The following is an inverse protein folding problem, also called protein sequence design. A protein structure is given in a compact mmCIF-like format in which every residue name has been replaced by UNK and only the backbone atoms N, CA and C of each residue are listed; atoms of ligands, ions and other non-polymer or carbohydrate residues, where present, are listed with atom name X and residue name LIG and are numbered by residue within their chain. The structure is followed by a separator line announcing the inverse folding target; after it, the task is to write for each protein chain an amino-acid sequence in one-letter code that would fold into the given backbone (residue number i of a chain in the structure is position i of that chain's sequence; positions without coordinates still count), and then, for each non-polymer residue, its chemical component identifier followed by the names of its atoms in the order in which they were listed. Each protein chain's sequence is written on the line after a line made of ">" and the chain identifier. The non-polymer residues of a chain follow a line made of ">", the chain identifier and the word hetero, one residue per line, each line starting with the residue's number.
data_IF_178118641549
#
_entry.id   IF_178118641549
#
_cell.length_a   1.000
_cell.length_b   1.000
_cell.length_c   1.000
_cell.angle_alpha   90.00
_cell.angle_beta   90.00
_cell.angle_gamma   90.00
#
_symmetry.space_group_name_H-M   'P 1'
#
loop_
_entity.id
_entity.type
_entity.pdbx_description
1 polymer ?
#
# COMPACT_ATOMS: atom_id res chain seq x y z
N UNK A 1 -0.85 -26.28 2.38
CA UNK A 1 -1.37 -27.20 3.45
C UNK A 1 -1.10 -27.10 5.05
N UNK A 2 -2.02 -26.41 5.75
CA UNK A 2 -1.63 -26.00 7.34
C UNK A 2 -2.32 -26.75 8.18
N UNK A 3 -1.71 -28.62 7.95
CA UNK A 3 -2.29 -29.04 9.18
C UNK A 3 -1.42 -29.45 9.85
N UNK A 4 -1.84 -29.14 11.34
CA UNK A 4 -1.15 -28.99 12.70
C UNK A 4 -0.41 -27.73 13.37
N UNK A 5 -0.64 -26.88 12.82
CA UNK A 5 -0.60 -25.45 13.94
C UNK A 5 -1.70 -24.95 14.64
N UNK A 6 -1.66 -25.01 15.05
CA UNK A 6 -2.75 -24.07 16.45
C UNK A 6 -3.02 -22.83 15.90
N UNK A 7 -4.37 -22.72 15.80
CA UNK A 7 -4.80 -20.90 15.34
C UNK A 7 -3.59 -19.56 15.80
N UNK A 8 -2.95 -19.73 17.00
CA UNK A 8 -2.23 -18.84 16.89
C UNK A 8 -0.79 -18.51 16.40
N UNK A 9 -0.25 -19.74 15.93
CA UNK A 9 0.89 -20.68 15.32
C UNK A 9 0.49 -19.59 13.82
N UNK A 10 -0.97 -20.31 13.50
CA UNK A 10 -0.95 -19.76 12.01
C UNK A 10 -1.55 -18.12 11.61
N UNK A 11 -1.94 -17.66 13.15
CA UNK A 11 -2.10 -16.12 13.21
C UNK A 11 -0.84 -15.67 12.83
N UNK A 12 0.53 -16.12 14.11
CA UNK A 12 1.61 -15.30 14.09
C UNK A 12 2.32 -15.54 12.34
N UNK A 13 2.48 -16.82 11.92
CA UNK A 13 3.04 -16.88 10.92
C UNK A 13 2.25 -15.94 9.54
N UNK A 14 0.94 -15.74 9.72
CA UNK A 14 0.19 -14.74 8.89
C UNK A 14 0.65 -13.08 9.20
N UNK A 15 1.02 -12.89 9.98
CA UNK A 15 1.17 -11.42 10.32
C UNK A 15 2.56 -10.46 9.62
N UNK A 16 1.67 -9.29 9.39
CA UNK A 16 2.75 -8.65 8.22
C UNK A 16 3.01 -9.27 6.51
N UNK A 17 2.31 -10.71 6.48
CA UNK A 17 1.83 -11.03 5.11
C UNK A 17 0.87 -10.26 4.36
N UNK A 18 1.53 -9.70 3.15
CA UNK A 18 0.39 -8.99 2.50
C UNK A 18 -1.13 -9.42 2.49
N UNK A 19 -2.19 -9.00 2.28
CA UNK A 19 -2.86 -9.81 2.05
C UNK A 19 -3.00 -10.10 0.44
N UNK A 20 -3.85 -11.19 0.21
CA UNK A 20 -4.06 -11.08 -1.49
C UNK A 20 -5.45 -11.48 -1.96
N UNK A 21 -6.04 -10.21 -3.01
CA UNK A 21 -7.03 -10.59 -3.40
C UNK A 21 -7.29 -11.32 -4.56
N UNK A 22 -8.81 -12.39 -4.74
CA UNK A 22 -9.05 -12.99 -5.60
C UNK A 22 -9.34 -11.52 -7.08
N UNK A 23 -9.11 -12.34 -8.28
CA UNK A 23 -9.21 -11.16 -9.21
C UNK A 23 -10.39 -11.19 -10.23
N UNK A 24 -11.71 -11.25 -9.12
CA UNK A 24 -13.13 -11.50 -9.37
C UNK A 24 -13.94 -10.64 -9.60
N UNK A 25 -13.53 -9.08 -9.34
CA UNK A 25 -14.58 -8.03 -9.75
C UNK A 25 -14.28 -7.59 -11.00
N UNK A 26 -15.33 -7.27 -11.72
CA UNK A 26 -15.45 -7.14 -13.29
C UNK A 26 -14.68 -5.90 -13.63
N UNK A 27 -14.82 -5.01 -13.01
CA UNK A 27 -13.51 -3.58 -13.32
C UNK A 27 -11.73 -4.62 -13.14
N UNK A 28 -11.61 -5.30 -11.90
CA UNK A 28 -10.53 -5.88 -11.98
C UNK A 28 -9.83 -6.63 -12.58
N UNK A 29 -11.42 -7.83 -13.52
CA UNK A 29 -10.77 -8.64 -14.46
C UNK A 29 -10.61 -7.82 -16.13
N UNK A 30 -11.13 -6.91 -16.23
CA UNK A 30 -10.91 -5.58 -17.34
C UNK A 30 -9.71 -4.98 -17.22
N UNK A 31 -9.57 -4.76 -16.28
CA UNK A 31 -7.98 -4.08 -16.07
C UNK A 31 -6.84 -5.37 -16.10
N UNK A 32 -6.63 -6.30 -15.69
CA UNK A 32 -5.98 -7.10 -15.78
C UNK A 32 -5.90 -7.96 -17.07
N UNK A 33 -6.96 -7.76 -18.05
CA UNK A 33 -7.15 -8.03 -19.39
C UNK A 33 -6.51 -7.22 -20.08
N UNK A 34 -6.23 -5.67 -19.95
CA UNK A 34 -5.62 -4.66 -20.73
C UNK A 34 -4.31 -4.40 -20.04
N UNK A 35 -3.96 -5.68 -19.48
CA UNK A 35 -2.25 -5.31 -18.99
C UNK A 35 -1.79 -6.45 -20.51
N UNK A 36 -0.43 -5.35 -20.85
CA UNK A 36 0.38 -6.13 -21.52
C UNK A 36 1.14 -7.03 -21.11
N UNK A 37 1.74 -6.97 -20.39
CA UNK A 37 2.59 -7.71 -19.06
C UNK A 37 1.98 -6.75 -17.30
N UNK A 38 2.74 -7.83 -16.60
CA UNK A 38 3.27 -7.35 -15.01
C UNK A 38 3.51 -6.08 -15.15
N UNK A 39 3.95 -5.30 -13.98
CA UNK A 39 5.22 -4.55 -13.53
C UNK A 39 5.75 -5.13 -13.29
N UNK A 40 7.60 -4.70 -13.76
CA UNK A 40 8.68 -5.38 -13.40
C UNK A 40 8.91 -4.98 -11.84
N UNK A 41 8.86 -6.11 -11.14
CA UNK A 41 9.41 -6.21 -9.82
C UNK A 41 10.38 -7.40 -9.60
N UNK A 42 11.20 -6.37 -8.80
CA UNK A 42 12.73 -7.54 -8.64
C UNK A 42 13.53 -7.06 -6.67
N UNK A 43 14.31 -7.91 -6.62
CA UNK A 43 14.93 -7.76 -5.15
C UNK A 43 16.52 -7.82 -5.75
N UNK A 44 17.55 -6.44 -5.67
CA UNK A 44 18.60 -6.99 -6.10
C UNK A 44 19.24 -7.89 -5.01
N UNK A 45 20.23 -8.67 -5.46
CA UNK A 45 20.65 -9.82 -5.00
C UNK A 45 22.00 -9.84 -3.72
N UNK A 46 22.22 -8.38 -3.76
CA UNK A 46 23.37 -7.55 -3.02
C UNK A 46 22.53 -7.89 -1.49
N UNK A 47 23.73 -8.24 -0.43
CA UNK A 47 23.40 -7.93 1.00
C UNK A 47 23.44 -6.29 1.07
N UNK A 48 23.82 -5.33 0.61
CA UNK A 48 23.42 -3.72 0.67
C UNK A 48 22.11 -3.49 0.25
N UNK A 49 21.03 -4.28 -0.34
CA UNK A 49 19.86 -3.93 -0.49
C UNK A 49 18.84 -5.07 0.45
N UNK A 50 19.66 -5.35 1.48
CA UNK A 50 18.53 -5.85 2.99
C UNK A 50 18.23 -5.09 4.25
N UNK A 51 17.21 -4.87 4.35
CA UNK A 51 16.20 -3.97 5.06
C UNK A 51 16.81 -3.97 6.56
N UNK A 52 17.28 -4.04 7.69
CA UNK A 52 17.62 -3.88 8.70
C UNK A 52 16.38 -3.73 10.01
N UNK A 53 15.51 -4.32 10.17
CA UNK A 53 14.65 -3.39 10.99
C UNK A 53 14.62 -3.35 12.52
N UNK A 54 15.97 -3.90 13.17
CA UNK A 54 16.34 -4.10 14.14
C UNK A 54 17.69 -2.66 14.36
N UNK A 55 18.00 -2.42 13.00
CA UNK A 55 19.10 -1.02 13.05
C UNK A 55 18.51 -0.44 13.02
N UNK A 56 17.29 -0.02 12.12
CA UNK A 56 16.49 1.00 11.98
C UNK A 56 16.08 1.40 13.54
N UNK A 57 15.33 0.60 14.15
CA UNK A 57 14.45 0.81 15.06
C UNK A 57 15.25 1.21 16.41
N UNK A 58 16.83 0.93 16.39
CA UNK A 58 17.58 0.76 17.34
C UNK A 58 17.77 2.53 17.98
N UNK A 59 17.32 3.62 16.97
CA UNK A 59 17.24 5.08 17.85
C UNK A 59 15.98 5.07 18.22
N UNK A 60 15.36 4.59 18.19
CA UNK A 60 13.57 4.56 18.68
C UNK A 60 13.46 3.94 19.82
N UNK A 61 14.74 3.31 20.60
CA UNK A 61 14.26 3.23 22.26
C UNK A 61 14.59 4.42 23.56
N UNK A 62 14.87 5.23 22.92
CA UNK A 62 14.99 6.56 23.58
C UNK A 62 14.17 7.45 23.47
N UNK A 63 12.93 7.43 22.37
CA UNK A 63 11.85 8.47 22.24
C UNK A 63 11.03 8.42 23.02
N UNK A 64 10.60 9.81 23.09
CA UNK A 64 9.00 9.78 24.23
C UNK A 64 8.01 9.10 23.33
N UNK A 65 7.21 8.18 24.25
CA UNK A 65 6.68 7.47 23.73
C UNK A 65 7.19 5.55 23.26
N UNK A 66 8.17 5.78 22.73
CA UNK A 66 8.87 4.59 22.47
C UNK A 66 8.39 4.11 21.63
N UNK A 67 8.85 2.31 21.05
CA UNK A 67 7.98 1.69 20.13
C UNK A 67 6.75 1.13 20.58
N UNK A 68 5.87 1.40 19.92
CA UNK A 68 4.66 0.04 19.74
C UNK A 68 4.76 -1.10 19.74
N UNK A 69 3.63 -1.68 20.35
CA UNK A 69 3.73 -3.15 20.67
C UNK A 69 3.93 -3.94 18.87
N UNK A 70 3.60 -3.15 17.95
CA UNK A 70 3.52 -3.82 16.74
C UNK A 70 5.20 -3.26 16.13
N UNK A 71 5.45 -1.84 16.01
CA UNK A 71 7.44 -2.10 15.94
C UNK A 71 7.95 -2.73 16.62
N UNK A 72 7.83 -3.32 18.02
CA UNK A 72 8.81 -4.09 18.42
C UNK A 72 8.74 -5.29 18.15
N UNK A 73 7.32 -5.98 17.22
CA UNK A 73 7.55 -7.29 16.27
C UNK A 73 8.36 -7.30 15.41
N UNK A 74 8.42 -6.24 14.06
CA UNK A 74 8.92 -5.81 13.31
C UNK A 74 10.84 -5.57 13.74
N UNK A 75 10.96 -5.08 14.55
CA UNK A 75 12.55 -5.11 15.00
C UNK A 75 13.13 -6.37 15.64
N UNK A 76 12.39 -7.36 15.13
CA UNK A 76 12.89 -8.82 15.57
C UNK A 76 12.59 -9.01 14.47
N UNK A 77 12.23 -8.52 13.41
CA UNK A 77 12.77 -9.69 12.37
C UNK A 77 14.16 -9.88 11.94
N UNK A 78 14.18 -11.11 10.83
CA UNK A 78 15.71 -10.87 10.33
C UNK A 78 15.49 -9.82 9.26
N UNK A 79 17.01 -9.54 8.67
CA UNK A 79 16.98 -8.41 7.38
C UNK A 79 16.42 -9.37 6.58
N UNK A 80 15.58 -8.51 5.68
CA UNK A 80 14.68 -8.67 4.96
C UNK A 80 15.06 -7.95 3.40
N UNK A 81 14.64 -8.39 1.98
CA UNK A 81 15.30 -8.17 0.75
C UNK A 81 14.43 -6.72 0.48
N UNK A 82 14.97 -5.94 -0.30
CA UNK A 82 14.59 -4.41 -0.69
C UNK A 82 14.03 -5.14 -2.10
N UNK A 83 12.81 -5.02 -2.07
CA UNK A 83 12.23 -4.85 -3.48
C UNK A 83 12.01 -3.72 -4.29
N UNK A 84 12.14 -3.55 -5.17
CA UNK A 84 11.99 -2.40 -6.54
C UNK A 84 10.85 -2.61 -7.83
N UNK A 85 10.33 -1.97 -7.82
CA UNK A 85 9.11 -2.14 -8.58
C UNK A 85 9.76 -0.69 -9.60
N UNK A 86 9.05 -1.27 -11.44
CA UNK A 86 9.44 -0.59 -12.32
C UNK A 86 8.26 0.64 -12.13
N UNK A 87 8.76 1.80 -12.62
CA UNK A 87 8.41 3.61 -12.56
C UNK A 87 7.13 3.49 -13.33
N UNK A 88 5.92 3.57 -13.37
CA UNK A 88 5.00 3.78 -14.48
C UNK A 88 4.25 4.87 -14.02
N UNK A 89 4.10 6.00 -13.90
CA UNK A 89 3.63 7.48 -13.73
C UNK A 89 2.59 8.08 -14.46
N UNK A 90 1.40 8.52 -13.66
CA UNK A 90 0.69 9.75 -14.54
C UNK A 90 1.67 10.81 -14.61
N UNK A 91 1.83 11.31 -16.05
CA UNK A 91 2.63 12.35 -16.46
C UNK A 91 2.03 13.89 -15.39
N UNK A 92 3.48 14.40 -14.86
CA UNK A 92 2.74 16.18 -14.53
C UNK A 92 4.02 17.10 -14.96
N UNK A 93 3.83 18.17 -13.88
CA UNK A 93 4.05 19.26 -15.01
C UNK A 93 5.87 19.30 -15.51
N UNK A 94 6.54 18.51 -14.50
CA UNK A 94 8.02 18.10 -15.02
C UNK A 94 8.42 17.04 -15.70
N UNK A 95 7.71 16.22 -16.38
CA UNK A 95 7.54 15.17 -17.52
C UNK A 95 8.51 16.00 -18.42
N UNK A 96 8.98 14.95 -19.37
CA UNK A 96 9.31 15.68 -20.37
C UNK A 96 8.48 14.90 -21.61
N UNK A 97 8.66 15.51 -22.42
CA UNK A 97 7.39 15.06 -24.07
C UNK A 97 7.74 13.71 -24.65
N UNK A 98 8.92 13.07 -24.16
CA UNK A 98 8.29 11.52 -24.49
C UNK A 98 7.90 10.57 -23.49
N UNK A 99 8.18 10.66 -22.25
CA UNK A 99 7.36 10.13 -21.36
C UNK A 99 5.82 10.29 -21.59
N UNK A 100 5.48 11.63 -21.61
CA UNK A 100 4.04 11.98 -21.79
C UNK A 100 3.10 11.34 -22.94
N UNK A 101 4.13 11.67 -24.10
CA UNK A 101 3.72 10.94 -25.34
C UNK A 101 3.69 9.13 -25.36
N UNK A 102 4.81 8.41 -24.29
CA UNK A 102 4.91 7.29 -24.48
C UNK A 102 3.66 6.48 -23.49
N UNK A 103 3.72 7.20 -22.11
CA UNK A 103 2.19 7.77 -21.29
C UNK A 103 1.15 7.22 -21.90
N UNK A 104 0.65 8.13 -23.02
CA UNK A 104 -0.93 8.53 -23.96
C UNK A 104 -1.06 7.16 -24.56
N UNK A 105 -0.12 6.69 -25.40
CA UNK A 105 0.02 5.58 -26.22
C UNK A 105 0.04 4.55 -25.88
N UNK A 106 0.47 4.23 -24.69
CA UNK A 106 0.19 2.81 -23.96
C UNK A 106 -1.51 3.06 -23.18
N UNK A 107 -2.15 4.31 -22.83
CA UNK A 107 -3.26 4.20 -22.47
C UNK A 107 -4.39 3.64 -23.36
N UNK A 108 -5.42 2.97 -21.58
CA UNK A 108 -6.71 2.40 -22.75
C UNK A 108 -7.74 2.21 -21.79
N UNK A 109 -8.84 2.46 -22.40
CA UNK A 109 -10.26 3.21 -21.82
C UNK A 109 -10.48 1.26 -20.59
N UNK A 110 -9.76 1.41 -19.38
CA UNK A 110 -11.14 0.38 -18.49
C UNK A 110 -12.13 1.07 -17.49
N UNK A 111 -13.03 0.67 -17.19
CA UNK A 111 -14.28 1.23 -16.12
C UNK A 111 -14.48 2.44 -17.00
N UNK A 112 -14.92 2.71 -18.19
CA UNK A 112 -14.91 4.17 -18.91
C UNK A 112 -14.22 5.40 -18.15
N UNK A 113 -12.62 4.67 -17.60
CA UNK A 113 -11.45 5.92 -17.98
C UNK A 113 -10.32 5.72 -18.31
N UNK A 114 -10.09 6.35 -19.21
CA UNK A 114 -8.60 6.50 -19.81
C UNK A 114 -7.36 6.14 -18.76
N UNK A 115 -6.48 5.56 -18.67
CA UNK A 115 -5.19 5.40 -18.48
C UNK A 115 -4.36 4.26 -18.77
N UNK A 116 -3.29 4.46 -18.18
CA UNK A 116 -2.10 3.32 -18.51
C UNK A 116 -2.15 2.13 -17.87
N UNK A 117 -2.60 1.08 -18.05
CA UNK A 117 -3.23 -0.23 -17.01
C UNK A 117 -2.18 -0.80 -16.10
N UNK A 118 -0.95 -0.14 -16.19
CA UNK A 118 0.07 -0.38 -15.02
C UNK A 118 0.40 0.86 -13.95
N UNK A 119 -0.34 1.70 -14.18
CA UNK A 119 -0.01 2.93 -13.65
C UNK A 119 -0.89 2.80 -12.59
N UNK A 120 -0.04 2.73 -11.09
CA UNK A 120 -1.01 2.36 -9.99
C UNK A 120 -1.73 3.51 -9.25
N UNK A 121 -1.01 4.68 -9.43
CA UNK A 121 -1.52 5.84 -8.79
C UNK A 121 -2.76 6.08 -9.19
N UNK A 122 -2.72 6.06 -10.70
CA UNK A 122 -3.98 6.50 -11.79
C UNK A 122 -5.50 5.67 -11.03
N UNK A 123 -5.39 4.26 -10.64
CA UNK A 123 -6.11 3.41 -9.86
C UNK A 123 -6.62 4.23 -8.45
N UNK A 124 -5.54 4.39 -7.58
CA UNK A 124 -5.87 5.22 -6.17
C UNK A 124 -6.65 6.49 -6.70
N UNK A 125 -5.83 7.53 -7.28
CA UNK A 125 -6.46 8.92 -7.79
C UNK A 125 -7.96 8.26 -8.01
N UNK A 126 -8.56 7.34 -9.09
CA UNK A 126 -9.92 7.47 -9.42
C UNK A 126 -10.68 6.75 -7.99
N UNK A 127 -9.90 5.80 -7.40
CA UNK A 127 -10.60 5.63 -6.48
C UNK A 127 -11.13 6.36 -5.50
N UNK A 128 -10.78 7.55 -4.96
CA UNK A 128 -10.69 8.42 -3.97
C UNK A 128 -11.62 9.74 -4.93
N UNK A 129 -11.66 9.95 -6.15
CA UNK A 129 -12.59 10.62 -6.69
C UNK A 129 -14.00 10.03 -6.52
N UNK A 130 -13.80 8.76 -7.17
CA UNK A 130 -15.18 7.90 -6.83
C UNK A 130 -15.97 7.86 -5.79
N UNK A 131 -14.92 7.96 -4.28
CA UNK A 131 -15.53 8.04 -2.89
C UNK A 131 -15.76 9.54 -2.49
N UNK A 132 -15.54 10.44 -3.65
CA UNK A 132 -15.86 11.68 -3.22
C UNK A 132 -14.93 12.55 -2.00
N UNK A 133 -13.48 11.93 -2.33
CA UNK A 133 -12.32 12.52 -1.36
C UNK A 133 -11.55 12.90 -2.79
N UNK A 134 -11.51 14.22 -2.51
CA UNK A 134 -10.68 15.05 -3.61
C UNK A 134 -9.51 15.18 -3.02
N UNK A 135 -8.44 15.70 -3.76
CA UNK A 135 -7.35 15.83 -3.30
C UNK A 135 -7.00 16.99 -2.10
N UNK A 136 -7.43 17.25 -0.92
CA UNK A 136 -7.16 18.21 -0.21
C UNK A 136 -5.67 17.71 -0.21
N UNK A 137 -4.87 18.98 -0.54
CA UNK A 137 -3.19 18.65 -0.70
C UNK A 137 -2.65 18.46 1.22
N UNK A 138 -4.08 18.93 2.17
CA UNK A 138 -3.87 18.84 3.42
C UNK A 138 -4.42 17.11 4.19
N UNK A 139 -3.07 16.23 3.60
CA UNK A 139 -3.01 15.15 4.54
C UNK A 139 -2.29 15.67 5.81
N UNK A 140 -2.52 16.75 6.04
CA UNK A 140 -1.86 17.70 7.50
C UNK A 140 -2.84 17.53 8.49
N UNK A 141 -4.58 17.80 8.31
CA UNK A 141 -4.85 18.83 9.39
C UNK A 141 -5.71 18.14 9.96
N UNK A 142 -5.98 16.64 9.76
CA UNK A 142 -6.54 15.81 10.73
C UNK A 142 -5.92 15.78 12.27
N UNK A 143 -6.33 16.78 12.83
CA UNK A 143 -5.80 16.39 14.47
C UNK A 143 -6.13 15.43 15.25
N UNK A 144 -7.00 14.15 14.92
CA UNK A 144 -7.46 12.98 15.24
C UNK A 144 -6.36 11.98 14.36
N UNK A 145 -5.07 12.55 13.98
CA UNK A 145 -4.52 11.51 12.82
C UNK A 145 -5.44 10.56 11.95
N UNK A 146 -6.71 10.81 11.41
CA UNK A 146 -7.35 9.79 10.79
C UNK A 146 -7.32 10.59 9.53
N UNK A 147 -6.82 10.14 8.56
CA UNK A 147 -6.91 10.74 7.21
C UNK A 147 -8.48 10.72 6.76
N UNK A 148 -8.92 11.97 6.21
CA UNK A 148 -10.27 12.61 5.92
C UNK A 148 -11.21 11.65 5.62
N UNK A 149 -11.22 9.87 5.58
CA UNK A 149 -11.89 9.12 5.29
C UNK A 149 -13.76 9.57 6.49
N UNK A 150 -13.34 10.57 6.87
CA UNK A 150 -14.53 10.28 7.85
C UNK A 150 -16.23 10.82 7.25
N UNK A 151 -15.97 11.27 6.05
CA UNK A 151 -16.76 12.21 5.48
C UNK A 151 -16.74 11.47 3.92
N UNK A 152 -17.18 10.24 3.67
CA UNK A 152 -16.84 9.88 2.29
C UNK A 152 -18.38 9.92 1.47
N UNK A 153 -18.54 11.05 0.33
CA UNK A 153 -19.68 11.33 -0.39
C UNK A 153 -20.03 10.99 -1.35
N UNK A 154 -19.02 9.88 -1.81
CA UNK A 154 -18.86 9.43 -3.37
C UNK A 154 -19.45 7.92 -3.27
N UNK A 155 -20.14 7.26 -4.28
CA UNK A 155 -19.82 6.07 -4.25
C UNK A 155 -18.76 5.02 -4.06
N UNK A 156 -18.63 5.18 -2.59
CA UNK A 156 -17.80 3.68 -2.02
C UNK A 156 -17.73 2.41 -2.66
N UNK A 157 -18.44 1.63 -3.33
CA UNK A 157 -19.08 0.27 -4.06
C UNK A 157 -17.78 0.42 -5.25
N UNK A 158 -18.03 1.59 -5.86
CA UNK A 158 -17.41 1.99 -7.22
C UNK A 158 -15.75 2.33 -7.03
N UNK A 159 -15.86 3.00 -5.48
CA UNK A 159 -14.39 3.82 -5.19
C UNK A 159 -13.25 2.14 -4.59
N UNK A 160 -14.25 1.41 -4.35
CA UNK A 160 -14.05 -0.35 -3.67
C UNK A 160 -13.16 -0.60 -4.79
N UNK A 161 -14.20 -0.78 -5.94
CA UNK A 161 -13.70 -1.94 -7.37
C UNK A 161 -12.24 -1.53 -7.95
N UNK A 162 -11.93 0.11 -7.65
CA UNK A 162 -11.13 0.97 -8.88
C UNK A 162 -9.63 0.77 -7.71
N UNK A 163 -10.03 0.42 -6.08
CA UNK A 163 -8.28 0.75 -5.45
C UNK A 163 -8.18 -0.80 -5.62
N UNK A 164 -9.51 -1.87 -5.33
CA UNK A 164 -9.11 -3.54 -5.66
C UNK A 164 -8.44 -4.07 -6.86
N UNK A 165 -9.12 -3.08 -8.07
CA UNK A 165 -8.38 -3.23 -9.54
C UNK A 165 -6.57 -3.24 -9.60
N UNK A 166 -6.51 -2.03 -8.82
CA UNK A 166 -5.22 -1.42 -8.62
C UNK A 166 -4.29 -2.21 -7.66
N UNK A 167 -4.75 -2.91 -6.48
CA UNK A 167 -4.27 -3.71 -5.86
C UNK A 167 -3.86 -5.34 -6.73
N UNK A 168 -4.96 -5.79 -7.32
CA UNK A 168 -5.03 -6.23 -8.09
C UNK A 168 -3.60 -6.90 -9.25
N UNK A 169 -3.42 -5.52 -9.92
CA UNK A 169 -2.37 -4.92 -10.92
C UNK A 169 -0.89 -5.15 -10.17
N UNK A 170 -0.90 -4.69 -9.05
CA UNK A 170 0.42 -4.69 -8.24
C UNK A 170 0.49 -6.21 -8.07
N UNK A 171 -0.48 -7.18 -7.41
CA UNK A 171 -0.26 -8.39 -7.30
C UNK A 171 0.33 -9.27 -8.36
N UNK A 172 -0.12 -9.25 -9.69
CA UNK A 172 0.41 -9.88 -10.67
C UNK A 172 1.98 -9.98 -10.97
N UNK A 173 2.64 -8.99 -10.11
CA UNK A 173 3.81 -8.25 -9.86
C UNK A 173 4.84 -9.30 -9.09
N UNK A 174 4.31 -9.43 -7.79
CA UNK A 174 4.69 -10.14 -6.51
C UNK A 174 4.70 -11.50 -6.31
N UNK A 175 5.59 -12.24 -5.65
CA UNK A 175 5.63 -13.55 -5.20
C UNK A 175 4.30 -14.02 -4.79
N UNK A 176 3.80 -14.80 -4.48
CA UNK A 176 3.36 -14.88 -3.25
C UNK A 176 3.23 -16.19 -2.26
N UNK A 177 3.46 -15.98 -0.77
CA UNK A 177 2.85 -14.55 -0.15
C UNK A 177 4.38 -13.84 -0.46
N UNK A 178 3.70 -12.46 -0.04
CA UNK A 178 4.76 -11.50 -0.09
C UNK A 178 4.76 -10.81 1.19
N UNK A 179 6.11 -10.81 2.03
CA UNK A 179 6.97 -10.57 3.30
C UNK A 179 8.28 -9.44 3.53
N UNK A 180 8.98 -9.56 2.17
CA UNK A 180 9.96 -8.26 2.45
C UNK A 180 9.03 -6.58 2.20
N UNK A 181 10.20 -6.19 2.15
CA UNK A 181 9.89 -4.52 2.31
C UNK A 181 9.98 -4.01 0.63
N UNK A 182 9.61 -3.01 0.16
CA UNK A 182 9.20 -2.35 -0.38
C UNK A 182 9.56 -0.58 -0.40
N UNK A 183 10.72 -0.57 -0.20
CA UNK A 183 10.77 1.23 0.78
C UNK A 183 10.61 2.33 -0.59
N UNK A 184 10.69 3.53 -0.13
CA UNK A 184 11.04 4.44 -0.71
C UNK A 184 12.55 4.93 -0.79
N UNK A 185 12.91 4.04 -2.18
CA UNK A 185 14.52 4.53 -2.21
C UNK A 185 15.06 4.93 -3.11
N UNK A 186 15.89 4.93 -4.10
CA UNK A 186 15.74 4.93 -5.44
C UNK A 186 15.32 5.27 -6.31
N UNK A 187 14.35 3.92 -6.48
CA UNK A 187 13.30 3.38 -6.88
C UNK A 187 12.29 3.37 -6.24
N UNK A 188 11.43 4.51 -6.58
CA UNK A 188 9.91 4.82 -5.78
C UNK A 188 9.31 4.47 -5.64
N UNK A 189 8.64 2.91 -5.06
CA UNK A 189 7.39 2.41 -4.63
C UNK A 189 6.69 3.82 -4.20
N UNK A 190 6.28 4.36 -3.61
CA UNK A 190 4.89 4.96 -3.11
C UNK A 190 4.11 4.81 -3.97
N UNK A 191 3.77 4.53 -5.59
CA UNK A 191 2.10 4.25 -5.99
C UNK A 191 1.68 2.62 -5.34
N UNK A 192 2.94 1.73 -5.21
CA UNK A 192 2.65 1.01 -4.69
C UNK A 192 1.74 0.35 -3.17
N UNK A 193 2.31 1.59 -2.36
CA UNK A 193 1.92 1.76 -0.80
C UNK A 193 0.61 3.01 -1.11
N UNK A 194 0.71 3.92 -2.04
CA UNK A 194 -0.69 4.55 -2.63
C UNK A 194 -1.73 3.39 -2.12
N UNK A 195 -1.46 2.78 -3.11
CA UNK A 195 -2.71 1.74 -4.00
C UNK A 195 -2.99 0.82 -2.41
N UNK A 196 -2.24 0.43 -2.10
CA UNK A 196 -2.75 -0.66 -1.11
C UNK A 196 -3.52 0.07 -0.02
N UNK A 197 -3.00 1.45 0.49
CA UNK A 197 -3.42 2.26 1.55
C UNK A 197 -5.05 2.83 1.12
N UNK A 198 -4.93 2.98 -0.28
CA UNK A 198 -6.38 3.34 -0.83
C UNK A 198 -6.97 2.51 -0.35
N UNK A 199 -6.96 1.31 -0.97
CA UNK A 199 -7.91 -0.08 -1.04
C UNK A 199 -7.96 -0.53 0.73
N UNK A 200 -6.95 -0.09 1.68
CA UNK A 200 -7.53 -0.29 3.20
C UNK A 200 -7.96 0.63 3.36
N UNK A 201 -7.94 1.78 3.46
CA UNK A 201 -8.79 2.80 3.78
C UNK A 201 -10.47 3.26 3.79
N UNK A 202 -10.39 2.78 1.96
CA UNK A 202 -11.85 2.25 1.80
C UNK A 202 -12.45 1.42 2.37
N UNK A 203 -11.77 -0.05 2.27
CA UNK A 203 -12.72 -1.10 3.47
C UNK A 203 -12.62 -0.95 4.64
N UNK A 204 -11.63 0.09 5.41
CA UNK A 204 -12.14 0.35 6.60
C UNK A 204 -13.60 0.62 7.20
N UNK A 205 -13.79 1.74 6.32
CA UNK A 205 -15.38 2.14 6.31
C UNK A 205 -16.75 1.10 6.26
N UNK A 206 -16.24 0.05 6.28
CA UNK A 206 -17.62 -0.96 5.95
C UNK A 206 -16.95 -2.28 6.85
N UNK A 207 -15.70 -2.54 6.57
CA UNK A 207 -14.68 -3.77 7.21
C UNK A 207 -13.90 -3.50 8.24
N UNK A 208 -14.05 -3.04 8.82
CA UNK A 208 -12.65 -2.04 9.75
C UNK A 208 -12.03 -3.62 10.21
N UNK A 209 -12.42 -4.47 10.53
CA UNK A 209 -11.47 -6.09 11.08
C UNK A 209 -11.39 -6.11 9.83
N UNK A 210 -11.35 -5.99 8.27
CA UNK A 210 -10.99 -6.92 7.04
C UNK A 210 -9.96 -5.96 6.75
N UNK A 211 -9.38 -4.43 6.97
CA UNK A 211 -8.70 -3.36 7.04
C UNK A 211 -7.81 -3.60 7.61
N UNK A 212 -7.52 -4.05 8.86
CA UNK A 212 -6.79 -4.20 10.18
C UNK A 212 -5.39 -4.84 8.91
N UNK A 213 -5.49 -6.27 8.52
CA UNK A 213 -3.90 -6.97 8.29
C UNK A 213 -3.43 -5.79 7.09
N UNK A 214 -4.30 -5.43 6.33
CA UNK A 214 -3.82 -4.60 5.35
C UNK A 214 -3.13 -2.88 6.28
N UNK A 215 -3.32 -2.63 6.74
CA UNK A 215 -2.91 -1.06 7.55
C UNK A 215 -1.36 -1.95 8.59
N UNK A 216 -1.81 -3.24 8.78
CA UNK A 216 -0.12 -4.77 9.19
C UNK A 216 0.63 -4.40 8.13
N UNK A 217 0.49 -5.18 7.19
CA UNK A 217 0.94 -5.39 5.80
C UNK A 217 1.78 -3.99 5.39
N UNK A 218 1.25 -3.07 5.49
CA UNK A 218 1.86 -1.55 5.08
C UNK A 218 2.87 -1.28 5.80
N UNK A 219 2.91 -1.50 7.08
CA UNK A 219 4.25 -1.53 8.11
C UNK A 219 5.11 -2.08 8.21
N UNK A 220 4.70 -3.40 7.64
CA UNK A 220 6.01 -4.12 7.79
C UNK A 220 6.50 -4.31 6.10
N UNK A 221 5.78 -3.17 5.46
CA UNK A 221 6.20 -3.45 3.83
C UNK A 221 6.98 -2.07 3.57
N UNK A 222 6.70 -1.30 4.62
CA UNK A 222 7.69 0.36 4.79
C UNK A 222 7.94 0.57 5.89
N UNK A 223 8.39 0.24 6.74
CA UNK A 223 8.40 0.44 8.38
C UNK A 223 8.87 1.88 8.69
N UNK A 224 10.22 2.28 7.46
CA UNK A 224 9.88 3.80 7.83
C UNK A 224 8.74 5.01 7.56
N UNK A 225 7.98 4.42 6.32
CA UNK A 225 7.00 5.60 5.83
C UNK A 225 6.10 4.72 5.37
N UNK A 226 5.01 4.29 6.00
CA UNK A 226 3.98 3.26 5.83
C UNK A 226 2.94 4.34 5.79
N UNK A 227 2.19 5.53 4.91
CA UNK A 227 1.77 6.29 4.60
C UNK A 227 0.88 6.28 5.64
N UNK A 228 1.27 6.45 7.13
CA UNK A 228 0.28 6.60 8.13
C UNK A 228 -0.39 5.59 8.54
N UNK A 229 0.03 4.26 7.46
CA UNK A 229 -0.67 2.90 8.05
C UNK A 229 -0.38 2.79 9.85
N UNK A 230 0.87 2.75 10.15
CA UNK A 230 1.00 2.55 12.07
C UNK A 230 0.18 2.72 12.77
N UNK A 231 -0.63 4.47 12.40
CA UNK A 231 -1.54 4.78 13.55
C UNK A 231 -3.12 4.11 13.21
N UNK A 232 -3.10 3.24 12.16
CA UNK A 232 -4.51 2.51 11.82
C UNK A 232 -3.80 0.89 12.17
N UNK A 233 -2.92 0.43 11.78
CA UNK A 233 -2.87 -1.15 12.34
C UNK A 233 -2.92 -1.23 13.99
N UNK A 234 -3.67 -2.47 14.17
CA UNK A 234 -3.60 -3.43 15.31
C UNK A 234 -2.25 -2.98 16.08
N UNK A 235 -2.01 -2.31 17.68
CA UNK A 235 -1.05 -2.48 18.13
C UNK A 235 0.19 -1.37 17.47
N UNK A 236 -0.17 -0.64 16.79
CA UNK A 236 0.69 0.76 16.74
C UNK A 236 0.24 1.88 17.88
N UNK A 237 1.13 2.78 17.53
CA UNK A 237 1.15 3.83 18.27
C UNK A 237 0.16 4.81 18.65
N UNK A 238 -0.67 4.70 19.57
CA UNK A 238 -1.77 5.45 19.90
C UNK A 238 -1.63 6.72 20.06
N UNK A 239 -2.20 7.65 19.05
CA UNK A 239 -1.87 9.14 18.87
C UNK A 239 -2.35 9.63 20.07
N UNK A 240 -1.47 10.33 21.31
CA UNK A 240 -1.50 10.51 22.17
C UNK A 240 -1.61 12.72 21.76
N UNK A 241 -3.41 13.11 22.16
CA UNK A 241 -3.06 14.25 21.31
C UNK A 241 -2.59 15.25 22.79
N UNK A 242 -1.23 15.64 22.76
CA UNK A 242 -0.78 16.31 23.54
C UNK A 242 -1.60 17.96 23.37
N UNK A 243 -2.47 17.79 23.73
CA UNK A 243 -2.87 19.54 24.03
C UNK A 243 -3.68 19.58 25.34
N UNK A 244 -3.18 20.01 26.56
CA UNK A 244 -3.70 20.46 27.17
C UNK A 244 -3.86 21.86 27.38
#
# INVERSE_FOLDING_TARGET
>A
MWMGLDKKEVKDALEGVMPWLAPTGKLTVEALSKLDRPLLAWAPESQAYLFDSADFYADYTDEPGGMSPLEKKIAKLPPRREWKMERVWTPHEESDEEHEHAHEKASVTIGGRLLHPRDLDAYATFAYEYAGLEDEDDFTDAEDGTPGLQRVTGDLTRALAWAAAGVCVLQQSLPHPFRDVMLYGETDNRPAHRILFAYASLLRIKHPRKAAPWFTALVYLNPMDNVGARFLAPGGPTYQSTHG
#
